data_IF_832885250457
#
_entry.id   IF_832885250457
#
_cell.length_a   1.000
_cell.length_b   1.000
_cell.length_c   1.000
_cell.angle_alpha   90.00
_cell.angle_beta   90.00
_cell.angle_gamma   90.00
#
_symmetry.space_group_name_H-M   'P 1'
#
loop_
_entity.id
_entity.type
_entity.pdbx_description
1 polymer ?
#
# COMPACT_ATOMS: atom_id res chain seq x y z
N UNK A 1 3.94 1.33 -22.72
CA UNK A 1 3.23 0.91 -24.40
C UNK A 1 3.59 -0.37 -24.81
N UNK A 2 4.61 -1.01 -24.67
CA UNK A 2 4.93 -2.63 -25.29
C UNK A 2 3.83 -3.27 -24.71
N UNK A 3 3.76 -3.10 -23.33
CA UNK A 3 2.42 -4.39 -22.63
C UNK A 3 1.14 -3.74 -22.86
N UNK A 4 0.38 -2.83 -23.28
CA UNK A 4 -0.70 -2.23 -23.40
C UNK A 4 -1.48 -3.23 -24.42
N UNK A 5 -1.08 -2.94 -25.70
CA UNK A 5 -1.98 -4.33 -26.41
C UNK A 5 -1.71 -5.74 -25.94
N UNK A 6 -0.99 -6.47 -25.31
CA UNK A 6 -1.09 -7.81 -25.07
C UNK A 6 -1.26 -8.01 -23.64
N UNK A 7 -1.36 -6.92 -22.93
CA UNK A 7 -2.76 -6.80 -21.42
C UNK A 7 -3.96 -6.68 -22.13
N UNK A 8 -4.37 -5.55 -22.36
CA UNK A 8 -5.84 -5.62 -23.25
C UNK A 8 -6.51 -6.98 -23.54
N UNK A 9 -5.35 -7.30 -24.67
CA UNK A 9 -5.83 -8.40 -25.44
C UNK A 9 -5.69 -10.18 -24.59
N UNK A 10 -5.50 -9.91 -23.40
CA UNK A 10 -5.38 -11.09 -22.84
C UNK A 10 -7.07 -11.09 -21.83
N UNK A 11 -7.58 -9.93 -21.78
CA UNK A 11 -8.80 -9.80 -21.35
C UNK A 11 -10.28 -10.52 -22.20
N UNK A 12 -9.53 -9.79 -23.45
CA UNK A 12 -10.14 -9.86 -24.71
C UNK A 12 -10.39 -11.49 -25.05
N UNK A 13 -9.63 -12.26 -24.81
CA UNK A 13 -9.37 -13.83 -25.39
C UNK A 13 -10.16 -14.40 -23.76
N UNK A 14 -9.65 -14.08 -22.82
CA UNK A 14 -10.32 -14.65 -21.38
C UNK A 14 -11.99 -14.04 -20.92
N UNK A 15 -12.48 -13.51 -21.95
CA UNK A 15 -13.37 -13.08 -22.26
C UNK A 15 -14.99 -13.91 -22.11
N UNK A 16 -15.32 -14.66 -21.15
CA UNK A 16 -16.14 -15.69 -21.44
C UNK A 16 -17.99 -14.81 -21.63
N UNK A 17 -17.87 -13.75 -21.32
CA UNK A 17 -19.46 -12.96 -21.25
C UNK A 17 -19.32 -11.81 -22.22
N UNK A 18 -18.64 -11.73 -23.00
CA UNK A 18 -18.47 -10.39 -23.89
C UNK A 18 -17.97 -9.17 -22.83
N UNK A 19 -17.70 -9.27 -21.61
CA UNK A 19 -17.81 -7.88 -21.11
C UNK A 19 -16.58 -7.08 -21.38
N UNK A 20 -15.74 -7.12 -21.54
CA UNK A 20 -14.53 -6.75 -22.13
C UNK A 20 -14.69 -6.17 -23.49
N UNK A 21 -14.83 -7.32 -24.01
CA UNK A 21 -15.59 -7.07 -25.46
C UNK A 21 -16.18 -5.57 -25.98
N UNK A 22 -17.53 -5.58 -24.97
CA UNK A 22 -18.28 -4.73 -25.02
C UNK A 22 -17.96 -3.24 -24.38
N UNK A 23 -17.22 -3.50 -23.09
CA UNK A 23 -16.41 -2.36 -22.41
C UNK A 23 -15.62 -2.05 -23.06
N UNK A 24 -14.94 -2.25 -24.21
CA UNK A 24 -13.69 -2.14 -25.33
C UNK A 24 -14.27 -0.74 -26.04
N UNK A 25 -15.41 -1.32 -26.93
CA UNK A 25 -16.39 -1.22 -28.21
C UNK A 25 -16.94 0.63 -26.96
N UNK A 26 -17.00 0.51 -26.51
CA UNK A 26 -18.73 1.19 -25.78
C UNK A 26 -17.37 2.66 -25.27
N UNK A 27 -16.24 1.91 -24.53
CA UNK A 27 -15.53 3.33 -23.95
C UNK A 27 -14.50 4.04 -25.43
N UNK A 28 -14.51 3.63 -27.12
CA UNK A 28 -13.78 3.89 -27.91
C UNK A 28 -12.24 3.45 -27.85
N UNK A 29 -12.55 1.83 -27.39
CA UNK A 29 -11.16 1.36 -27.34
C UNK A 29 -10.72 0.11 -28.38
N UNK A 30 -11.99 -0.34 -28.66
CA UNK A 30 -12.17 -1.47 -30.02
C UNK A 30 -13.00 -0.61 -31.05
N UNK A 31 -12.75 -1.39 -32.17
CA UNK A 31 -13.16 -0.85 -33.97
C UNK A 31 -14.64 -1.15 -33.77
N UNK A 32 -15.13 -2.53 -32.74
CA UNK A 32 -16.34 -3.34 -32.92
C UNK A 32 -16.23 -4.08 -31.73
N UNK A 33 -17.54 -4.81 -31.49
CA UNK A 33 -18.08 -5.46 -30.07
C UNK A 33 -17.01 -6.83 -30.32
N UNK A 34 -16.22 -7.53 -31.71
CA UNK A 34 -15.45 -8.21 -31.24
C UNK A 34 -14.43 -8.11 -30.77
N UNK A 35 -13.87 -7.03 -30.35
CA UNK A 35 -12.85 -7.25 -29.56
C UNK A 35 -11.36 -6.51 -30.60
N UNK A 36 -11.57 -5.99 -31.13
CA UNK A 36 -10.67 -5.38 -32.19
C UNK A 36 -10.24 -4.02 -32.10
N UNK A 37 -9.14 -4.12 -31.23
CA UNK A 37 -8.37 -2.73 -30.89
C UNK A 37 -7.91 -1.88 -31.74
N UNK A 38 -8.48 -0.59 -31.42
CA UNK A 38 -7.84 0.31 -31.96
C UNK A 38 -6.24 0.32 -32.24
N UNK A 39 -5.72 0.66 -33.71
CA UNK A 39 -4.24 0.78 -33.49
C UNK A 39 -3.10 1.64 -32.91
N UNK A 40 -3.78 2.75 -32.28
CA UNK A 40 -3.39 4.15 -32.01
C UNK A 40 -3.01 4.05 -30.23
N UNK A 41 -3.78 3.46 -29.77
CA UNK A 41 -3.88 3.01 -28.07
C UNK A 41 -2.38 3.64 -27.74
N UNK A 42 -2.86 4.31 -27.13
CA UNK A 42 -1.68 4.47 -25.48
C UNK A 42 -1.87 4.51 -24.34
N UNK A 43 -1.27 4.75 -23.39
CA UNK A 43 -1.30 4.13 -21.50
C UNK A 43 -2.41 4.99 -21.33
N UNK A 44 -2.27 6.44 -21.78
CA UNK A 44 -3.51 7.47 -21.13
C UNK A 44 -4.68 6.75 -21.24
N UNK A 45 -5.27 6.29 -22.74
CA UNK A 45 -6.35 5.91 -22.53
C UNK A 45 -7.15 4.72 -21.62
N UNK A 46 -6.29 4.13 -20.75
CA UNK A 46 -6.59 3.53 -19.75
C UNK A 46 -7.63 4.12 -19.28
N UNK A 47 -7.43 5.24 -18.84
CA UNK A 47 -8.27 5.71 -17.82
C UNK A 47 -9.84 6.18 -18.62
N UNK A 48 -9.93 5.77 -19.70
CA UNK A 48 -11.52 5.33 -20.49
C UNK A 48 -12.06 4.34 -19.31
N UNK A 49 -11.01 3.12 -18.73
CA UNK A 49 -11.49 2.34 -18.15
C UNK A 49 -11.68 2.69 -16.29
N UNK A 50 -11.69 3.11 -16.67
CA UNK A 50 -11.48 4.17 -14.94
C UNK A 50 -12.83 3.20 -14.11
N UNK A 51 -12.62 2.60 -13.04
CA UNK A 51 -13.64 2.40 -12.05
C UNK A 51 -13.27 3.17 -10.40
N UNK A 52 -14.68 3.41 -10.19
CA UNK A 52 -14.06 4.13 -8.41
C UNK A 52 -14.04 2.35 -7.29
N UNK A 53 -13.43 2.83 -6.28
CA UNK A 53 -13.26 1.57 -5.29
C UNK A 53 -14.57 1.04 -5.44
N UNK A 54 -15.54 1.99 -5.26
CA UNK A 54 -16.76 1.52 -4.89
C UNK A 54 -17.62 0.79 -5.65
N UNK A 55 -17.34 0.63 -7.08
CA UNK A 55 -17.61 -0.33 -7.77
C UNK A 55 -16.99 -1.72 -8.29
N UNK A 56 -15.78 -1.85 -7.27
CA UNK A 56 -15.12 -3.06 -6.92
C UNK A 56 -16.41 -3.84 -5.82
N UNK A 57 -17.08 -3.46 -4.98
CA UNK A 57 -17.73 -4.14 -4.05
C UNK A 57 -19.02 -4.51 -4.34
N UNK A 58 -19.35 -5.45 -3.77
CA UNK A 58 -19.94 -6.91 -3.92
C UNK A 58 -20.26 -7.61 -5.24
N UNK A 59 -21.14 -7.72 -6.12
CA UNK A 59 -21.21 -7.91 -7.29
C UNK A 59 -20.92 -7.53 -8.29
N UNK A 60 -20.10 -5.91 -8.19
CA UNK A 60 -19.74 -5.40 -9.04
C UNK A 60 -18.21 -5.43 -9.65
N UNK A 61 -17.06 -6.52 -8.70
CA UNK A 61 -16.13 -7.62 -8.98
C UNK A 61 -15.66 -8.38 -9.38
N UNK A 62 -17.23 -9.28 -9.00
CA UNK A 62 -17.69 -10.58 -10.05
C UNK A 62 -17.98 -10.31 -11.25
N UNK A 63 -18.96 -9.42 -11.90
CA UNK A 63 -19.22 -9.25 -13.21
C UNK A 63 -17.83 -9.06 -13.87
N UNK A 64 -17.00 -8.70 -13.65
CA UNK A 64 -15.24 -8.37 -13.93
C UNK A 64 -14.34 -9.36 -13.84
N UNK A 65 -14.84 -10.39 -13.26
CA UNK A 65 -13.45 -11.58 -13.50
C UNK A 65 -13.56 -12.11 -14.99
N UNK A 66 -12.23 -12.20 -15.07
CA UNK A 66 -11.87 -13.41 -16.26
C UNK A 66 -12.22 -14.49 -15.55
N UNK A 67 -11.73 -15.70 -16.73
CA UNK A 67 -11.49 -17.18 -15.95
C UNK A 67 -10.67 -17.42 -16.60
N UNK A 68 -9.27 -17.77 -16.07
CA UNK A 68 -8.34 -18.80 -16.32
C UNK A 68 -8.44 -19.86 -17.06
N UNK A 69 -7.41 -20.19 -16.60
CA UNK A 69 -7.32 -22.23 -17.01
C UNK A 69 -8.51 -22.27 -15.95
N UNK A 70 -8.73 -24.07 -15.76
CA UNK A 70 -9.79 -24.51 -14.57
C UNK A 70 -8.91 -24.75 -13.39
N UNK A 71 -7.71 -24.63 -13.45
CA UNK A 71 -6.80 -24.61 -12.17
C UNK A 71 -6.45 -23.23 -11.28
N UNK A 72 -6.65 -22.48 -12.00
CA UNK A 72 -6.21 -21.03 -11.79
C UNK A 72 -7.26 -20.30 -10.81
N UNK A 73 -8.10 -20.87 -10.65
CA UNK A 73 -9.41 -20.40 -10.08
C UNK A 73 -9.24 -20.60 -8.41
N UNK A 74 -8.36 -20.81 -8.01
CA UNK A 74 -7.83 -20.85 -6.52
C UNK A 74 -7.32 -19.52 -6.50
N UNK A 75 -7.39 -18.69 -5.58
CA UNK A 75 -7.02 -17.81 -4.79
C UNK A 75 -7.46 -17.04 -3.38
N UNK A 76 -7.22 -16.14 -3.16
CA UNK A 76 -8.03 -15.26 -1.69
C UNK A 76 -8.35 -14.12 -2.20
N UNK A 77 -9.62 -14.07 -1.20
CA UNK A 77 -10.05 -12.53 -0.67
C UNK A 77 -9.59 -12.23 0.29
N UNK A 78 -8.70 -10.34 -0.14
CA UNK A 78 -8.89 -9.42 0.81
C UNK A 78 -9.73 -8.59 1.06
N UNK A 79 -9.38 -7.96 2.53
CA UNK A 79 -11.00 -7.95 2.87
C UNK A 79 -10.41 -5.94 3.23
N UNK A 80 -10.97 -4.88 2.52
CA UNK A 80 -10.84 -3.90 3.53
C UNK A 80 -11.10 -3.86 4.97
N UNK A 81 -11.09 -2.37 5.37
CA UNK A 81 -11.05 -2.28 6.85
C UNK A 81 -11.99 -2.50 7.16
N UNK A 82 -13.38 -2.36 6.49
CA UNK A 82 -14.50 -2.02 6.46
C UNK A 82 -14.92 -1.05 7.74
N UNK A 83 -14.10 -0.15 8.32
CA UNK A 83 -14.69 1.08 8.97
C UNK A 83 -15.39 1.76 8.89
N UNK A 84 -16.59 1.79 7.96
CA UNK A 84 -17.64 2.07 7.45
C UNK A 84 -18.81 1.76 8.38
N UNK A 85 -19.18 2.59 9.31
CA UNK A 85 -20.31 2.32 10.22
C UNK A 85 -21.38 2.99 9.36
N UNK A 86 -22.35 1.88 8.75
CA UNK A 86 -23.43 2.41 7.67
C UNK A 86 -23.17 0.68 6.47
N UNK A 87 -24.93 1.05 5.98
CA UNK A 87 -25.24 -0.04 5.14
C UNK A 87 -24.35 -0.76 4.41
N UNK A 88 -23.20 -0.58 4.26
CA UNK A 88 -21.95 -1.21 2.94
C UNK A 88 -20.43 -2.18 3.92
N UNK A 89 -20.68 -2.78 3.59
CA UNK A 89 -19.76 -3.61 4.14
C UNK A 89 -17.79 -3.63 3.78
N UNK A 90 -17.37 -4.37 4.38
CA UNK A 90 -15.83 -4.12 4.07
C UNK A 90 -15.91 -4.64 2.06
N UNK A 91 -14.92 -4.07 1.13
CA UNK A 91 -14.75 -4.48 0.07
C UNK A 91 -13.94 -5.98 0.29
N UNK A 92 -14.51 -6.81 -0.49
CA UNK A 92 -13.74 -8.00 -1.10
C UNK A 92 -12.80 -8.22 -1.80
N UNK A 93 -11.64 -8.13 -1.90
CA UNK A 93 -11.13 -8.26 -3.66
C UNK A 93 -10.54 -9.17 -3.73
N UNK A 94 -11.04 -10.67 -4.77
CA UNK A 94 -10.33 -11.56 -4.90
C UNK A 94 -8.56 -11.65 -5.64
N UNK A 95 -8.11 -12.35 -5.86
CA UNK A 95 -6.80 -12.72 -6.50
C UNK A 95 -6.70 -14.00 -6.40
N UNK A 96 -6.57 -14.26 -7.67
CA UNK A 96 -5.96 -15.35 -8.13
C UNK A 96 -4.60 -15.79 -7.50
N UNK A 97 -4.28 -17.53 -7.80
CA UNK A 97 -2.62 -17.54 -7.34
C UNK A 97 -1.94 -16.85 -8.68
N UNK A 98 -2.46 -16.70 -9.43
CA UNK A 98 -0.93 -16.18 -10.90
C UNK A 98 -1.16 -14.75 -10.48
N UNK A 99 -2.22 -14.13 -10.38
CA UNK A 99 -1.92 -12.91 -9.94
C UNK A 99 -1.47 -12.52 -8.62
N UNK A 100 -1.54 -13.55 -7.60
CA UNK A 100 -0.92 -13.39 -6.11
C UNK A 100 0.89 -13.29 -6.60
N UNK A 101 1.30 -14.21 -6.87
CA UNK A 101 2.76 -15.08 -7.69
C UNK A 101 3.07 -13.63 -8.24
N UNK A 102 2.51 -13.11 -8.87
CA UNK A 102 3.20 -11.54 -9.58
C UNK A 102 3.16 -10.28 -9.13
N UNK A 103 1.83 -10.49 -8.32
CA UNK A 103 2.10 -9.17 -7.19
C UNK A 103 3.07 -9.23 -6.05
N UNK A 104 3.46 -11.28 -5.82
CA UNK A 104 4.43 -10.71 -4.65
C UNK A 104 6.05 -10.70 -5.34
N UNK A 105 6.22 -11.15 -6.29
CA UNK A 105 7.74 -11.16 -7.34
C UNK A 105 7.75 -9.41 -7.66
N UNK A 106 6.33 -8.79 -7.76
CA UNK A 106 6.61 -7.35 -8.24
C UNK A 106 7.23 -6.11 -7.01
N UNK A 107 6.32 -6.88 -5.96
CA UNK A 107 5.83 -5.85 -4.69
C UNK A 107 7.46 -6.07 -4.17
N UNK A 108 8.00 -7.27 -4.01
CA UNK A 108 9.24 -7.67 -3.61
C UNK A 108 10.59 -6.56 -3.99
N UNK A 109 9.95 -7.11 -5.54
CA UNK A 109 11.20 -6.23 -6.29
C UNK A 109 11.28 -4.50 -6.03
N UNK A 110 9.78 -3.76 -5.93
CA UNK A 110 9.59 -2.33 -5.37
C UNK A 110 10.95 -2.31 -4.07
N UNK A 111 10.30 -3.50 -3.19
CA UNK A 111 10.97 -3.05 -1.51
C UNK A 111 12.33 -3.06 -1.98
N UNK A 112 13.22 -3.80 -2.91
CA UNK A 112 15.03 -4.18 -3.08
C UNK A 112 14.80 -2.79 -3.89
N UNK A 113 14.28 -1.93 -4.96
CA UNK A 113 14.20 -1.04 -5.27
C UNK A 113 14.20 0.14 -4.30
N UNK A 114 13.58 0.31 -3.60
CA UNK A 114 13.48 1.22 -2.39
C UNK A 114 14.69 0.92 -1.66
N UNK A 115 15.53 -0.39 -1.18
CA UNK A 115 16.51 -0.57 0.06
C UNK A 115 17.49 -0.44 -0.67
N UNK A 116 17.69 -0.58 -1.97
CA UNK A 116 19.02 -0.30 -2.83
C UNK A 116 19.81 -2.14 -2.95
N UNK A 117 18.95 -3.07 -2.12
CA UNK A 117 19.63 -4.34 -2.40
C UNK A 117 18.70 -4.95 -2.44
N UNK A 118 19.03 -6.63 -3.11
CA UNK A 118 17.99 -7.60 -2.75
C UNK A 118 18.02 -8.05 -1.26
N UNK A 119 16.66 -7.83 -0.23
CA UNK A 119 16.47 -8.17 0.74
C UNK A 119 16.64 -9.88 0.82
N UNK A 120 17.79 -9.83 1.45
CA UNK A 120 18.11 -11.26 2.18
C UNK A 120 17.64 -12.72 2.33
N UNK A 121 17.28 -13.56 2.26
CA UNK A 121 16.77 -14.50 2.97
C UNK A 121 17.21 -14.47 4.43
N UNK A 122 16.32 -15.53 5.44
CA UNK A 122 16.69 -15.70 6.81
C UNK A 122 16.64 -14.05 7.16
N UNK A 123 16.98 -12.97 6.76
CA UNK A 123 16.44 -11.50 7.82
C UNK A 123 15.16 -11.59 8.83
N UNK A 124 15.53 -10.62 9.41
CA UNK A 124 14.87 -10.82 11.02
C UNK A 124 13.46 -9.16 10.18
N UNK A 125 12.04 -10.08 10.40
CA UNK A 125 11.28 -8.42 9.66
C UNK A 125 10.24 -8.45 11.37
N UNK A 126 10.51 -7.78 12.04
CA UNK A 126 8.63 -7.38 13.08
C UNK A 126 8.00 -6.57 12.48
N UNK A 127 6.55 -7.17 12.15
CA UNK A 127 5.56 -5.82 11.98
C UNK A 127 4.70 -6.17 12.79
N UNK A 128 3.80 -4.77 13.17
CA UNK A 128 3.16 -3.96 14.08
C UNK A 128 1.88 -4.87 13.66
N UNK A 129 1.25 -5.25 13.04
CA UNK A 129 0.03 -5.66 12.74
C UNK A 129 -0.03 -7.45 13.33
N UNK A 130 -1.88 -8.01 13.10
CA UNK A 130 -1.28 -9.34 13.12
C UNK A 130 -1.28 -10.28 11.70
N UNK A 131 -0.43 -11.21 12.40
CA UNK A 131 -0.76 -12.06 11.34
C UNK A 131 -1.87 -12.26 9.99
N UNK A 132 -1.81 -12.41 8.73
CA UNK A 132 -3.22 -12.19 7.65
C UNK A 132 -3.67 -13.34 8.17
N UNK A 133 -4.78 -13.64 9.21
CA UNK A 133 -5.45 -14.66 9.56
C UNK A 133 -7.17 -13.87 8.69
N UNK A 134 -6.95 -12.75 8.58
CA UNK A 134 -8.39 -12.39 8.27
C UNK A 134 -8.68 -11.29 7.41
N UNK A 135 -7.41 -11.47 6.16
CA UNK A 135 -7.51 -11.03 5.10
C UNK A 135 -7.04 -8.86 5.12
N UNK A 136 -6.18 -8.81 5.98
CA UNK A 136 -5.99 -7.15 5.97
C UNK A 136 -4.93 -7.15 5.11
N UNK A 137 -5.33 -6.15 3.83
CA UNK A 137 -4.18 -5.59 2.96
C UNK A 137 -3.31 -5.21 3.44
N UNK A 138 -2.88 -4.39 4.21
CA UNK A 138 -1.32 -4.31 5.15
C UNK A 138 -0.73 -5.16 5.64
N UNK A 139 -1.75 -6.28 6.45
CA UNK A 139 -1.17 -7.07 6.69
C UNK A 139 -0.22 -7.85 5.90
N UNK A 140 -0.76 -8.51 4.55
CA UNK A 140 -0.41 -8.82 3.29
C UNK A 140 1.18 -8.64 2.99
N UNK A 141 1.67 -7.28 3.43
CA UNK A 141 2.95 -7.31 2.99
C UNK A 141 3.85 -7.75 3.78
N UNK A 142 3.59 -8.12 5.35
CA UNK A 142 4.88 -9.12 5.65
C UNK A 142 4.39 -10.17 6.17
N UNK A 143 3.04 -10.73 5.76
CA UNK A 143 2.67 -12.17 6.08
C UNK A 143 3.07 -12.69 4.62
N UNK A 144 2.48 -12.29 3.21
CA UNK A 144 2.09 -13.04 2.55
C UNK A 144 3.83 -12.63 0.99
N UNK A 145 3.64 -11.54 1.24
CA UNK A 145 4.83 -10.39 0.35
C UNK A 145 6.17 -11.13 0.82
N UNK A 146 6.79 -10.63 1.76
CA UNK A 146 8.12 -10.70 2.36
C UNK A 146 8.36 -12.31 3.04
N UNK A 147 7.47 -12.77 3.68
CA UNK A 147 7.59 -14.27 4.50
C UNK A 147 7.67 -15.42 3.13
N UNK A 148 7.03 -14.57 1.69
CA UNK A 148 7.25 -15.44 0.44
C UNK A 148 8.43 -15.24 -0.11
N UNK A 149 9.08 -14.31 0.51
CA UNK A 149 10.71 -13.74 -0.07
C UNK A 149 11.95 -14.75 0.68
N UNK A 150 11.60 -15.54 2.17
CA UNK A 150 12.48 -16.40 2.78
C UNK A 150 12.55 -15.52 4.35
N UNK A 151 11.81 -14.35 4.43
CA UNK A 151 12.03 -13.49 5.86
C UNK A 151 11.43 -14.09 7.04
N UNK A 152 12.44 -14.31 8.09
CA UNK A 152 11.46 -14.23 9.76
C UNK A 152 10.84 -13.17 9.99
N UNK A 153 9.19 -13.50 9.52
CA UNK A 153 8.66 -12.59 9.74
C UNK A 153 7.77 -12.98 11.26
N UNK A 154 8.08 -11.93 12.50
CA UNK A 154 7.31 -11.86 13.65
C UNK A 154 6.25 -10.80 13.78
N UNK A 155 4.81 -11.39 14.63
CA UNK A 155 3.61 -10.23 14.52
C UNK A 155 3.80 -9.33 15.78
N UNK A 156 3.49 -8.29 16.08
CA UNK A 156 3.72 -7.60 17.53
C UNK A 156 2.08 -7.48 17.79
N UNK A 157 1.02 -8.14 16.38
CA UNK A 157 -1.00 -7.58 17.32
C UNK A 157 -0.99 -8.93 16.94
N UNK A 158 -2.13 -9.15 17.69
CA UNK A 158 -3.68 -10.43 17.11
C UNK A 158 -4.66 -10.46 17.12
N UNK A 159 -5.53 -10.55 16.43
CA UNK A 159 -7.01 -10.35 16.49
C UNK A 159 -7.25 -11.21 17.48
N UNK A 160 -8.29 -10.61 18.83
CA UNK A 160 -8.82 -11.59 20.26
C UNK A 160 -9.96 -12.30 19.76
N UNK A 161 -10.73 -12.73 20.75
CA UNK A 161 -11.91 -12.77 20.65
C UNK A 161 -12.90 -11.68 20.60
N UNK A 162 -14.10 -11.93 20.25
CA UNK A 162 -15.19 -10.47 20.59
C UNK A 162 -16.20 -10.87 20.12
N UNK A 163 -17.37 -9.91 20.35
CA UNK A 163 -18.60 -9.87 20.04
C UNK A 163 -18.65 -10.25 18.39
N UNK A 164 -19.39 -11.27 17.95
CA UNK A 164 -19.55 -10.84 16.62
C UNK A 164 -19.93 -9.50 15.54
N UNK A 165 -20.64 -8.69 16.30
CA UNK A 165 -20.85 -7.43 16.21
C UNK A 165 -19.34 -6.70 16.06
N UNK A 166 -18.17 -6.87 16.39
CA UNK A 166 -17.82 -5.76 16.42
C UNK A 166 -16.61 -6.33 15.33
N UNK A 167 -16.22 -4.94 14.76
CA UNK A 167 -14.88 -5.02 13.46
C UNK A 167 -13.70 -6.20 13.69
N UNK A 168 -13.29 -6.44 13.23
CA UNK A 168 -11.62 -7.03 13.25
C UNK A 168 -10.79 -5.96 13.59
N UNK A 169 -10.87 -4.44 13.04
CA UNK A 169 -9.63 -3.78 13.90
C UNK A 169 -10.19 -3.66 15.41
N UNK A 170 -11.60 -3.50 15.66
CA UNK A 170 -11.89 -3.42 17.26
C UNK A 170 -11.29 -4.53 17.89
N UNK A 171 -10.98 -5.41 17.15
CA UNK A 171 -10.30 -6.70 18.15
C UNK A 171 -8.71 -6.86 17.75
N UNK A 172 -8.25 -6.45 16.84
CA UNK A 172 -6.92 -6.26 17.12
C UNK A 172 -6.25 -5.49 18.09
N UNK A 173 -5.41 -6.19 18.85
CA UNK A 173 -4.38 -6.08 19.80
C UNK A 173 -2.93 -6.35 20.26
N UNK A 174 -2.17 -5.62 20.72
CA UNK A 174 -0.76 -6.30 21.06
C UNK A 174 -0.92 -7.79 21.59
N UNK A 175 0.13 -8.30 20.93
CA UNK A 175 0.95 -9.69 21.28
C UNK A 175 1.87 -9.27 22.24
N UNK A 176 1.52 -9.54 23.57
CA UNK A 176 1.99 -8.89 24.79
C UNK A 176 3.83 -10.52 24.26
N UNK A 177 3.37 -11.24 24.30
CA UNK A 177 4.70 -12.60 23.84
C UNK A 177 5.41 -12.59 22.89
N UNK A 178 5.51 -11.98 21.83
CA UNK A 178 5.80 -11.42 20.56
C UNK A 178 6.25 -10.13 20.54
N UNK A 179 5.65 -9.25 21.67
CA UNK A 179 6.47 -7.34 21.48
C UNK A 179 7.76 -8.08 22.68
N UNK A 180 7.87 -8.97 23.83
CA UNK A 180 8.69 -8.78 24.35
C UNK A 180 9.64 -10.02 23.84
N UNK A 181 9.61 -10.77 22.75
CA UNK A 181 10.45 -11.27 22.28
C UNK A 181 11.62 -9.97 21.01
N UNK A 182 10.65 -9.31 20.43
CA UNK A 182 10.91 -8.75 19.82
C UNK A 182 11.97 -7.63 20.29
N UNK A 183 11.94 -7.13 22.19
CA UNK A 183 12.24 -6.39 22.77
C UNK A 183 14.09 -6.71 23.06
N UNK A 184 13.82 -8.25 23.11
CA UNK A 184 14.72 -9.25 23.86
C UNK A 184 15.62 -9.09 22.85
N UNK A 185 15.44 -9.18 21.40
CA UNK A 185 15.95 -9.39 20.18
C UNK A 185 15.90 -8.58 19.27
N UNK A 186 15.89 -6.89 19.81
CA UNK A 186 15.03 -5.98 18.68
C UNK A 186 16.79 -5.51 17.57
N UNK A 187 17.72 -5.96 18.23
CA UNK A 187 19.33 -5.64 17.35
C UNK A 187 19.24 -6.58 16.15
N UNK A 188 18.28 -7.79 16.09
CA UNK A 188 18.47 -9.40 14.87
C UNK A 188 17.12 -8.37 14.53
N UNK A 189 16.74 -7.42 14.24
CA UNK A 189 15.45 -6.91 12.91
C UNK A 189 16.19 -5.84 12.57
N UNK A 190 15.77 -6.22 10.68
CA UNK A 190 16.41 -5.74 9.94
C UNK A 190 15.60 -4.25 9.58
N UNK A 191 14.50 -5.25 9.74
CA UNK A 191 12.78 -4.52 9.27
C UNK A 191 12.13 -4.09 10.26
N UNK A 192 11.59 -2.75 10.29
CA UNK A 192 9.84 -2.78 11.30
C UNK A 192 9.12 -2.41 10.78
N UNK A 193 8.04 -2.73 10.52
CA UNK A 193 6.75 -2.58 10.15
C UNK A 193 6.00 -2.26 10.89
N UNK A 194 5.31 -0.57 10.93
CA UNK A 194 5.02 -0.02 11.97
C UNK A 194 3.60 0.46 10.99
N UNK A 195 2.38 1.10 11.12
CA UNK A 195 1.14 1.82 10.63
C UNK A 195 1.87 3.12 12.22
N UNK A 196 1.20 4.44 11.08
CA UNK A 196 1.47 5.60 11.97
C UNK A 196 0.72 5.38 13.46
N UNK A 197 -0.52 5.00 13.52
CA UNK A 197 -0.92 4.47 14.53
C UNK A 197 -0.47 3.84 15.90
N UNK A 198 0.26 2.42 14.97
CA UNK A 198 1.36 2.00 15.58
C UNK A 198 1.96 2.52 16.75
N UNK A 199 2.97 3.66 15.98
CA UNK A 199 3.90 4.03 16.27
C UNK A 199 3.41 5.21 17.61
N UNK A 200 2.12 5.73 17.21
CA UNK A 200 1.80 7.02 18.15
C UNK A 200 1.32 5.74 19.48
N UNK A 201 0.61 5.02 19.51
CA UNK A 201 0.84 4.67 20.73
C UNK A 201 1.49 3.47 21.61
N UNK A 202 2.55 3.13 21.29
CA UNK A 202 3.75 3.24 21.25
C UNK A 202 4.82 4.16 21.74
N UNK A 203 5.02 5.20 21.63
CA UNK A 203 5.89 5.94 21.66
C UNK A 203 5.18 7.13 21.93
N UNK A 204 3.52 8.08 21.21
CA UNK A 204 3.45 9.02 22.06
C UNK A 204 2.32 8.90 23.10
N UNK A 205 1.71 8.02 23.04
CA UNK A 205 0.18 8.10 23.99
C UNK A 205 0.61 7.34 25.11
N UNK A 206 1.62 7.03 25.66
CA UNK A 206 2.04 6.49 27.25
C UNK A 206 2.40 7.61 27.47
N UNK A 207 1.65 8.06 28.84
CA UNK A 207 1.99 9.17 29.68
C UNK A 207 2.02 8.54 31.40
N UNK A 208 3.02 9.40 31.87
CA UNK A 208 2.97 8.68 33.48
C UNK A 208 3.36 7.70 34.06
N UNK A 209 2.53 6.63 34.61
CA UNK A 209 2.66 5.23 35.34
C UNK A 209 2.75 4.36 34.13
N UNK A 210 1.68 4.40 32.94
CA UNK A 210 1.72 3.37 31.58
C UNK A 210 3.26 3.94 30.91
N UNK A 211 4.11 4.67 30.78
CA UNK A 211 5.07 4.58 30.00
C UNK A 211 6.18 4.25 31.16
N UNK A 212 6.20 4.12 32.46
CA UNK A 212 7.13 3.86 33.53
C UNK A 212 6.91 2.27 33.39
N UNK A 213 5.29 1.30 33.35
CA UNK A 213 5.05 0.36 33.00
C UNK A 213 5.73 -0.72 31.84
N UNK A 214 5.75 0.45 30.55
CA UNK A 214 5.77 -0.24 29.07
C UNK A 214 7.50 -0.23 29.21
N UNK A 215 8.19 0.94 29.96
CA UNK A 215 9.52 0.55 29.65
C UNK A 215 10.02 -0.27 30.97
N UNK A 216 9.43 -0.22 32.03
CA UNK A 216 9.88 -1.78 32.95
C UNK A 216 9.31 -3.00 32.22
N UNK A 217 7.85 -3.38 31.89
CA UNK A 217 7.91 -4.42 31.19
C UNK A 217 8.35 -4.88 29.75
N UNK A 218 9.03 -3.39 29.42
CA UNK A 218 9.34 -4.25 27.71
C UNK A 218 10.85 -3.46 27.30
N UNK A 219 11.23 -3.50 28.31
CA UNK A 219 12.01 -2.41 28.22
C UNK A 219 12.46 -1.42 26.62
N UNK A 220 11.09 -0.87 26.79
CA UNK A 220 10.73 0.16 25.70
C UNK A 220 11.49 1.63 26.33
N UNK A 221 10.96 2.81 25.78
CA UNK A 221 12.01 2.38 24.35
C UNK A 221 13.43 3.67 24.91
N UNK A 222 14.39 2.77 23.85
CA UNK A 222 14.46 3.42 22.45
C UNK A 222 14.84 2.17 22.04
N UNK A 223 14.15 1.63 20.79
CA UNK A 223 14.06 0.66 20.12
C UNK A 223 15.63 0.35 19.47
N UNK A 224 16.18 -0.62 19.54
CA UNK A 224 17.97 -0.61 18.69
C UNK A 224 17.55 -1.85 17.52
N UNK A 225 17.23 -0.97 16.62
CA UNK A 225 17.58 -2.05 15.17
C UNK A 225 18.49 -2.54 15.38
N UNK A 226 18.87 -4.04 13.86
CA UNK A 226 20.72 -3.91 14.10
C UNK A 226 20.75 -2.82 12.37
N UNK A 227 22.34 -3.20 12.67
CA UNK A 227 22.67 -2.43 11.56
C UNK A 227 22.00 -2.23 10.57
N UNK A 228 22.12 -1.02 9.92
CA UNK A 228 21.28 -0.79 8.99
C UNK A 228 19.81 -1.05 8.85
N UNK A 229 19.31 -0.84 10.39
CA UNK A 229 17.85 -1.56 10.49
C UNK A 229 16.92 -0.34 9.39
N UNK A 230 16.10 -0.29 9.36
CA UNK A 230 15.10 0.39 8.29
C UNK A 230 13.58 0.84 9.13
N UNK A 231 12.74 1.32 9.41
CA UNK A 231 11.41 2.05 9.50
C UNK A 231 10.27 1.93 8.28
N UNK A 232 9.53 0.53 8.20
CA UNK A 232 8.63 1.15 6.97
C UNK A 232 7.27 1.06 7.73
N UNK A 233 6.78 2.84 7.10
CA UNK A 233 5.45 2.71 7.79
C UNK A 233 4.65 2.83 6.47
N UNK A 234 3.12 2.79 6.95
CA UNK A 234 1.91 2.32 5.77
C UNK A 234 0.95 2.69 7.11
N UNK A 235 -0.16 3.38 6.19
CA UNK A 235 -1.40 3.51 6.55
C UNK A 235 -1.32 5.21 6.66
N UNK A 236 -3.15 5.00 6.59
CA UNK A 236 -3.30 6.42 6.86
C UNK A 236 -3.11 7.27 8.02
N UNK A 237 -4.11 8.49 8.64
CA UNK A 237 -3.85 9.32 9.89
C UNK A 237 -5.22 9.02 10.74
N UNK A 238 -5.83 7.52 10.19
CA UNK A 238 -7.25 7.76 10.97
C UNK A 238 -6.94 7.43 11.93
N UNK A 239 -7.70 7.26 13.13
CA UNK A 239 -7.62 6.87 15.07
C UNK A 239 -6.29 7.88 15.52
N UNK A 240 -5.49 8.41 14.37
CA UNK A 240 -4.93 9.49 15.67
C UNK A 240 -5.77 10.60 15.97
N UNK A 241 -5.14 11.10 17.03
CA UNK A 241 -5.71 12.49 17.95
C UNK A 241 -5.81 13.76 16.68
N UNK A 242 -6.62 14.33 16.60
CA UNK A 242 -6.81 15.55 15.34
C UNK A 242 -5.79 16.56 15.85
N UNK A 243 -4.81 16.65 16.68
CA UNK A 243 -3.84 17.24 16.75
C UNK A 243 -2.52 16.71 16.08
N UNK A 244 -2.71 15.78 15.70
CA UNK A 244 -1.80 14.95 14.69
C UNK A 244 -2.24 15.00 13.09
N UNK A 245 -1.53 15.99 12.15
CA UNK A 245 -2.14 16.56 11.26
C UNK A 245 -1.11 15.52 10.21
N UNK A 246 -0.05 15.19 10.04
CA UNK A 246 0.62 14.10 9.07
C UNK A 246 1.16 12.83 9.88
N UNK A 247 1.42 12.20 8.71
CA UNK A 247 2.08 11.05 9.61
C UNK A 247 3.97 11.89 9.89
N UNK A 248 4.22 12.50 9.03
CA UNK A 248 5.64 13.44 9.51
C UNK A 248 5.67 13.67 10.59
N UNK A 249 4.24 14.14 11.15
CA UNK A 249 5.15 14.21 12.49
C UNK A 249 4.75 13.22 13.74
N UNK A 250 4.12 12.36 13.06
CA UNK A 250 4.45 10.79 13.77
C UNK A 250 5.56 9.98 14.01
N UNK A 251 6.28 10.38 12.86
CA UNK A 251 7.96 10.09 12.60
C UNK A 251 8.70 10.29 13.53
N UNK A 252 8.80 12.14 13.08
CA UNK A 252 9.74 13.30 14.13
C UNK A 252 9.69 12.71 15.26
N UNK A 253 8.29 13.37 16.03
CA UNK A 253 8.29 12.90 16.90
C UNK A 253 8.83 10.90 17.85
N UNK A 254 8.73 10.36 16.96
CA UNK A 254 8.85 8.80 17.48
C UNK A 254 10.52 8.29 16.76
N UNK A 255 10.97 9.31 15.73
CA UNK A 255 12.27 8.96 15.12
C UNK A 255 13.59 8.82 16.06
N UNK A 256 13.81 9.73 16.98
CA UNK A 256 14.90 9.80 18.38
C UNK A 256 14.84 8.02 19.13
N UNK A 257 13.23 7.81 18.53
CA UNK A 257 13.27 6.26 19.59
C UNK A 257 13.77 5.12 19.30
N UNK A 258 13.62 4.89 17.86
CA UNK A 258 13.98 4.39 16.56
C UNK A 258 15.21 4.27 16.52
N UNK A 259 16.44 3.26 16.33
CA UNK A 259 18.17 3.58 16.32
C UNK A 259 18.19 2.46 15.50
N UNK A 260 19.06 2.69 14.21
CA UNK A 260 19.97 2.02 13.71
C UNK A 260 21.22 1.64 13.69
N UNK A 261 21.20 0.15 14.96
CA UNK A 261 22.38 0.79 15.74
C UNK A 261 22.56 -0.46 16.77
N UNK A 262 23.44 -0.06 17.82
CA UNK A 262 23.25 -0.82 19.28
C UNK A 262 23.23 -0.34 20.57
N UNK A 263 23.51 1.62 20.24
CA UNK A 263 24.21 2.68 21.25
C UNK A 263 22.78 4.03 20.45
N UNK A 264 22.39 4.56 21.78
CA UNK A 264 21.70 5.52 22.10
C UNK A 264 22.07 6.66 20.89
N UNK A 265 23.53 6.80 20.99
CA UNK A 265 24.16 7.78 19.71
C UNK A 265 24.30 7.46 18.56
N UNK A 266 23.92 6.11 17.97
CA UNK A 266 23.69 5.77 16.68
C UNK A 266 22.96 6.42 16.07
N UNK A 267 22.50 6.12 14.49
CA UNK A 267 21.79 6.74 13.99
C UNK A 267 20.45 6.91 13.71
N UNK A 268 19.54 7.75 13.60
CA UNK A 268 18.50 6.86 13.21
C UNK A 268 17.76 5.95 12.57
N UNK A 269 16.74 5.30 12.85
CA UNK A 269 16.70 4.42 11.51
C UNK A 269 15.88 5.10 10.50
N UNK A 270 16.29 4.92 8.82
CA UNK A 270 15.66 5.46 8.20
C UNK A 270 14.17 4.75 7.95
N UNK A 271 13.44 6.14 7.10
CA UNK A 271 11.95 5.52 6.91
C UNK A 271 12.30 5.49 5.94
N UNK A 272 11.29 4.47 5.48
CA UNK A 272 10.28 4.37 4.00
C UNK A 272 8.82 4.53 4.63
N UNK A 273 8.12 4.93 3.56
CA UNK A 273 6.70 5.23 3.58
C UNK A 273 5.83 4.26 2.45
N UNK A 274 5.15 3.38 2.90
CA UNK A 274 4.11 2.52 2.33
C UNK A 274 3.06 3.28 1.80
N UNK A 275 2.40 3.65 0.86
CA UNK A 275 1.05 3.76 0.50
C UNK A 275 0.44 2.55 -0.16
N UNK A 276 -0.04 1.77 0.43
CA UNK A 276 -1.13 0.41 0.27
C UNK A 276 -2.44 0.37 0.05
N UNK A 277 -3.01 0.29 -1.38
CA UNK A 277 -4.57 0.11 -1.62
C UNK A 277 -4.95 -0.98 -1.42
N UNK A 278 -6.26 -1.64 -0.32
CA UNK A 278 -6.78 -2.49 -0.14
C UNK A 278 -7.31 -3.40 -1.97
N UNK A 279 -7.57 -2.48 -2.86
CA UNK A 279 -8.61 -2.53 -4.23
C UNK A 279 -7.40 -3.36 -4.88
N UNK A 280 -5.92 -2.93 -4.86
CA UNK A 280 -4.98 -3.43 -5.85
C UNK A 280 -4.09 -4.57 -4.99
N UNK A 281 -4.19 -4.34 -3.94
CA UNK A 281 -3.09 -5.46 -2.93
C UNK A 281 -1.45 -4.69 -3.23
N UNK A 282 -1.35 -3.29 -4.12
CA UNK A 282 -0.38 -3.02 -4.34
C UNK A 282 0.47 -2.27 -3.60
N UNK A 283 1.43 -1.81 -3.89
CA UNK A 283 2.25 -1.01 -2.84
C UNK A 283 2.89 0.12 -3.75
N UNK A 284 2.73 1.67 -3.46
CA UNK A 284 3.64 2.55 -3.68
C UNK A 284 4.95 2.37 -2.69
N UNK A 285 5.94 2.82 -3.14
CA UNK A 285 6.82 2.76 -2.31
C UNK A 285 7.80 3.96 -2.27
N UNK A 286 7.99 4.97 -0.75
CA UNK A 286 9.39 5.48 -0.49
C UNK A 286 10.26 5.31 -0.97
N UNK A 287 11.14 5.74 -0.65
CA UNK A 287 13.06 5.53 -0.25
C UNK A 287 13.41 5.69 1.03
N UNK A 288 13.90 5.65 1.34
CA UNK A 288 14.74 5.82 2.90
C UNK A 288 14.97 6.96 2.97
N UNK A 289 14.18 7.92 3.67
CA UNK A 289 15.18 9.05 4.49
C UNK A 289 15.07 9.08 6.01
N UNK A 290 15.82 10.20 6.32
CA UNK A 290 15.96 10.48 7.48
C UNK A 290 14.76 11.10 8.34
N UNK A 291 14.49 10.70 9.45
CA UNK A 291 13.20 10.61 10.31
C UNK A 291 13.19 12.24 10.49
N UNK A 292 13.98 12.97 10.83
CA UNK A 292 13.89 14.48 10.86
C UNK A 292 13.58 15.29 9.53
N UNK A 293 14.06 15.04 8.38
CA UNK A 293 14.16 15.60 7.12
C UNK A 293 12.86 16.16 7.05
N UNK A 294 12.68 17.50 6.60
CA UNK A 294 11.35 18.39 6.32
C UNK A 294 11.16 17.49 4.91
N UNK A 295 11.30 17.07 3.74
CA UNK A 295 11.43 16.59 3.01
C UNK A 295 9.90 15.49 3.01
N UNK A 296 9.04 15.74 1.77
CA UNK A 296 8.04 14.98 1.69
C UNK A 296 8.27 13.68 1.26
N UNK A 297 7.50 12.37 1.64
CA UNK A 297 8.09 11.25 1.08
C UNK A 297 7.27 10.75 -0.14
N UNK A 298 8.20 11.01 -1.14
CA UNK A 298 8.20 10.99 -2.75
C UNK A 298 7.30 9.54 -2.74
N UNK A 299 6.30 8.81 -3.29
CA UNK A 299 6.24 7.53 -3.23
C UNK A 299 6.25 7.48 -5.11
N UNK A 300 6.92 6.29 -5.61
CA UNK A 300 7.41 5.44 -6.81
C UNK A 300 6.27 4.23 -6.56
N UNK A 301 5.66 4.23 -8.17
CA UNK A 301 5.03 2.89 -8.11
C UNK A 301 6.14 1.78 -9.28
N UNK A 302 5.53 0.70 -9.32
CA UNK A 302 6.40 -0.56 -9.61
C UNK A 302 6.16 0.07 -11.41
N UNK A 303 7.31 -0.24 -11.64
CA UNK A 303 7.40 -0.02 -13.41
C UNK A 303 6.15 -0.66 -14.00
N UNK A 304 5.43 -1.52 -13.76
CA UNK A 304 4.02 -2.17 -14.40
C UNK A 304 2.90 -1.85 -13.53
N UNK A 305 2.77 -0.37 -12.64
CA UNK A 305 1.76 0.14 -12.29
C UNK A 305 1.59 1.60 -13.25
N UNK A 306 0.96 1.57 -13.92
CA UNK A 306 0.92 3.39 -14.87
C UNK A 306 0.69 4.05 -13.56
N UNK A 307 0.84 5.02 -13.99
CA UNK A 307 0.26 6.20 -13.15
C UNK A 307 -0.15 7.38 -13.60
N UNK A 308 -1.03 8.14 -13.75
CA UNK A 308 -0.99 9.25 -14.24
C UNK A 308 -1.87 10.13 -13.09
N UNK A 309 -1.83 11.41 -13.08
CA UNK A 309 -2.53 12.91 -12.23
C UNK A 309 -3.88 12.96 -12.96
N UNK A 310 -5.08 13.18 -12.62
CA UNK A 310 -6.08 13.73 -13.28
C UNK A 310 -6.38 15.27 -12.73
N UNK A 311 -6.62 15.74 -13.33
CA UNK A 311 -7.00 17.35 -12.83
C UNK A 311 -8.30 17.59 -11.40
N UNK A 312 -8.77 16.72 -11.59
CA UNK A 312 -10.04 16.80 -10.33
C UNK A 312 -11.32 15.85 -10.84
N UNK A 313 -12.13 15.46 -9.29
CA UNK A 313 -13.21 14.50 -9.45
C UNK A 313 -14.21 14.34 -10.55
N UNK A 314 -14.01 15.90 -11.26
CA UNK A 314 -15.69 16.85 -11.99
C UNK A 314 -14.65 16.45 -13.25
N UNK A 315 -12.81 16.63 -13.48
CA UNK A 315 -12.32 16.79 -14.56
C UNK A 315 -11.03 15.65 -15.01
N UNK A 316 -11.71 14.42 -14.92
CA UNK A 316 -10.96 13.34 -15.54
C UNK A 316 -9.74 12.95 -16.58
N UNK A 317 -9.20 14.62 -17.22
CA UNK A 317 -8.38 14.21 -18.04
C UNK A 317 -7.18 14.22 -17.48
N UNK A 318 -6.19 13.17 -18.38
CA UNK A 318 -4.70 13.30 -17.83
C UNK A 318 -4.12 14.38 -17.64
N UNK A 319 -3.19 14.36 -17.01
CA UNK A 319 -2.44 15.79 -16.84
C UNK A 319 -1.02 15.26 -17.72
N UNK A 320 -0.41 15.70 -18.38
CA UNK A 320 0.43 15.41 -19.60
C UNK A 320 1.87 15.79 -18.85
N UNK A 321 1.61 17.15 -17.91
CA UNK A 321 3.11 17.61 -17.38
C UNK A 321 2.81 18.06 -16.07
N UNK A 322 2.54 17.08 -14.96
CA UNK A 322 2.00 17.70 -13.43
C UNK A 322 3.06 18.72 -13.49
N UNK A 323 2.49 19.99 -12.35
CA UNK A 323 3.49 20.88 -11.76
C UNK A 323 3.80 20.43 -10.46
N UNK A 324 5.23 20.48 -10.56
CA UNK A 324 5.61 20.23 -8.88
C UNK A 324 4.75 20.77 -7.61
N UNK A 325 4.37 20.50 -6.47
CA UNK A 325 3.29 20.50 -5.43
C UNK A 325 2.34 21.01 -6.02
N UNK A 326 1.85 21.13 -6.65
CA UNK A 326 0.61 20.78 -7.11
C UNK A 326 -0.47 19.96 -6.81
N UNK A 327 -1.82 20.02 -6.51
CA UNK A 327 -2.56 18.54 -6.09
C UNK A 327 -3.32 18.59 -7.25
N UNK A 328 -3.10 17.14 -7.48
CA UNK A 328 -4.24 16.25 -8.21
C UNK A 328 -4.74 14.69 -8.06
N UNK A 329 -5.69 14.38 -8.89
CA UNK A 329 -6.05 13.35 -8.36
C UNK A 329 -5.39 12.03 -9.04
N UNK A 330 -5.23 11.07 -8.17
CA UNK A 330 -4.60 9.71 -8.15
C UNK A 330 -5.48 9.29 -9.22
N UNK A 331 -4.75 8.30 -10.10
CA UNK A 331 -5.47 7.66 -11.01
C UNK A 331 -4.06 6.27 -11.41
N UNK A 332 -4.82 5.25 -11.37
CA UNK A 332 -3.65 4.33 -11.68
C UNK A 332 -3.92 2.66 -12.60
N UNK A 333 -3.10 1.72 -12.89
CA UNK A 333 -3.60 0.79 -13.54
C UNK A 333 -2.61 -0.17 -12.93
N UNK A 334 -3.12 -1.12 -12.44
CA UNK A 334 -2.08 -2.37 -12.28
C UNK A 334 -1.87 -3.60 -13.20
N UNK A 335 -0.99 -3.03 -14.14
CA UNK A 335 -0.64 -4.24 -15.10
C UNK A 335 -0.65 -6.05 -14.84
N UNK A 336 -0.42 -5.82 -13.47
CA UNK A 336 0.38 -7.44 -12.77
C UNK A 336 -1.37 -7.59 -12.45
N UNK A 337 -2.55 -7.32 -12.32
CA UNK A 337 -3.72 -7.90 -12.00
C UNK A 337 -4.46 -8.36 -13.42
N UNK A 338 -4.59 -9.70 -13.24
CA UNK A 338 -5.28 -10.07 -14.63
C UNK A 338 -6.33 -11.31 -14.33
N UNK A 339 -7.21 -11.03 -12.77
CA UNK A 339 -8.07 -11.18 -12.61
C UNK A 339 -9.49 -10.47 -13.31
N UNK A 340 -8.98 -9.22 -13.32
CA UNK A 340 -9.77 -8.16 -13.77
C UNK A 340 -9.17 -6.75 -14.18
N UNK A 341 -9.44 -5.75 -15.10
CA UNK A 341 -8.76 -5.02 -15.42
C UNK A 341 -9.14 -4.11 -14.17
N UNK A 342 -7.85 -3.48 -13.45
CA UNK A 342 -7.39 -2.80 -12.48
C UNK A 342 -7.10 -1.11 -13.01
N UNK A 343 -8.22 -0.38 -13.12
CA UNK A 343 -8.18 0.78 -13.65
C UNK A 343 -8.63 1.54 -12.81
N UNK A 344 -8.01 2.20 -11.31
CA UNK A 344 -9.04 2.65 -10.52
C UNK A 344 -8.79 3.99 -10.06
N UNK A 345 -9.27 4.50 -9.58
CA UNK A 345 -9.63 6.13 -9.00
C UNK A 345 -9.63 5.91 -7.74
N UNK A 346 -8.81 6.05 -7.05
CA UNK A 346 -9.30 5.57 -5.59
C UNK A 346 -9.80 6.45 -4.93
N UNK A 347 -9.47 7.92 -5.01
CA UNK A 347 -10.26 8.95 -4.72
C UNK A 347 -9.34 9.96 -3.70
N UNK A 348 -7.92 9.52 -3.90
CA UNK A 348 -6.90 10.23 -3.21
C UNK A 348 -6.12 10.91 -4.18
N UNK A 349 -6.20 12.37 -3.15
CA UNK A 349 -5.30 13.51 -3.81
C UNK A 349 -3.63 13.26 -3.48
N UNK A 350 -3.10 13.49 -4.53
CA UNK A 350 -1.34 13.73 -4.41
C UNK A 350 -1.05 15.18 -4.80
N UNK A 351 0.37 14.76 -4.40
CA UNK A 351 1.17 16.36 -4.69
C UNK A 351 2.13 15.61 -6.03
N UNK A 352 2.22 16.34 -7.08
CA UNK A 352 3.17 15.78 -8.38
C UNK A 352 4.51 16.33 -7.38
N UNK A 353 5.47 15.03 -7.72
CA UNK A 353 7.07 15.42 -7.31
C UNK A 353 7.55 16.18 -9.06
N UNK A 354 9.01 16.25 -8.30
CA UNK A 354 9.97 16.79 -9.73
C UNK A 354 10.12 15.75 -9.95
N UNK A 355 9.88 15.79 -11.63
CA UNK A 355 10.75 14.77 -12.41
C UNK A 355 11.86 14.68 -12.24
N UNK A 356 12.20 13.52 -12.13
CA UNK A 356 13.95 13.25 -11.83
C UNK A 356 14.05 11.51 -12.37
N UNK A 357 15.10 11.79 -13.22
CA UNK A 357 15.54 10.30 -13.33
C UNK A 357 16.36 9.40 -12.44
N UNK A 358 16.94 9.94 -11.14
CA UNK A 358 17.40 9.32 -10.41
C UNK A 358 17.06 10.15 -9.14
N UNK A 359 17.03 9.59 -8.02
CA UNK A 359 17.32 10.45 -6.43
C UNK A 359 18.45 9.96 -5.51
N UNK A 360 18.64 10.82 -4.39
CA UNK A 360 19.57 10.25 -3.61
C UNK A 360 18.60 9.93 -2.77
N UNK A 361 19.23 9.22 -1.35
CA UNK A 361 18.79 8.67 -0.09
C UNK A 361 19.51 8.05 0.77
N UNK A 362 18.69 8.29 2.15
CA UNK A 362 19.58 7.73 2.87
C UNK A 362 20.56 6.05 3.03
N UNK A 363 20.81 5.38 2.09
CA UNK A 363 20.62 4.22 1.66
C UNK A 363 21.43 3.88 0.61
N UNK A 364 21.92 5.50 -0.56
CA UNK A 364 22.34 5.95 -1.47
C UNK A 364 21.68 6.01 -2.34
N UNK A 365 22.05 5.97 -3.72
CA UNK A 365 21.49 6.40 -5.23
C UNK A 365 20.24 5.70 -5.88
N UNK A 366 19.38 5.94 -6.28
CA UNK A 366 18.30 5.41 -7.15
C UNK A 366 17.68 5.36 -8.05
N UNK A 367 17.30 5.06 -9.30
CA UNK A 367 17.44 5.25 -10.54
C UNK A 367 15.35 5.28 -10.50
N UNK A 368 14.69 6.37 -11.11
CA UNK A 368 13.75 6.24 -11.21
C UNK A 368 13.07 6.36 -12.44
N UNK A 369 11.99 5.23 -12.39
CA UNK A 369 11.28 5.04 -13.86
C UNK A 369 10.22 5.66 -14.46
N UNK A 370 9.76 6.75 -13.13
CA UNK A 370 8.46 7.17 -13.33
C UNK A 370 8.42 8.29 -12.46
N UNK A 371 7.72 9.18 -12.55
CA UNK A 371 7.57 10.56 -11.67
C UNK A 371 6.94 9.91 -10.21
N UNK A 372 7.19 10.26 -9.30
CA UNK A 372 6.51 10.14 -7.93
C UNK A 372 5.71 10.98 -7.67
N UNK A 373 4.72 10.72 -6.35
CA UNK A 373 3.82 11.35 -5.89
C UNK A 373 3.60 11.73 -4.43
N UNK A 374 3.12 12.74 -3.58
CA UNK A 374 3.52 12.67 -2.18
C UNK A 374 1.62 12.75 -1.84
N UNK A 375 1.46 11.63 -1.25
CA UNK A 375 0.39 11.80 -0.53
C UNK A 375 -0.26 13.22 0.06
N UNK A 376 -1.36 13.81 -0.38
CA UNK A 376 -2.15 15.00 -0.06
C UNK A 376 -2.84 14.54 1.39
N UNK A 377 -4.23 14.23 0.34
CA UNK A 377 -5.28 14.15 1.44
C UNK A 377 -6.22 13.10 0.46
N UNK A 378 -7.29 12.44 1.29
CA UNK A 378 -8.83 12.10 0.74
C UNK A 378 -9.41 12.90 -0.08
N UNK A 379 -9.84 12.45 -0.85
CA UNK A 379 -11.36 13.39 -1.30
C UNK A 379 -12.32 13.89 -0.53
N UNK A 380 -13.19 14.54 -0.15
CA UNK A 380 -14.25 14.81 0.40
C UNK A 380 -15.39 14.72 0.12
N UNK A 381 -16.34 13.88 0.38
CA UNK A 381 -17.79 13.51 -0.23
C UNK A 381 -18.65 14.94 -0.87
N UNK A 382 -18.23 16.14 -0.88
CA UNK A 382 -18.96 17.08 -1.70
C UNK A 382 -18.30 17.50 -3.26
N UNK A 383 -16.95 16.58 -3.19
CA UNK A 383 -16.27 16.70 -4.30
C UNK A 383 -16.60 15.76 -5.57
N UNK A 384 -17.75 14.76 -5.04
CA UNK A 384 -18.18 14.07 -6.08
C UNK A 384 -17.79 12.51 -5.72
N UNK A 385 -16.78 12.01 -4.79
CA UNK A 385 -16.94 11.21 -4.74
C UNK A 385 -17.77 10.73 -3.19
N UNK A 386 -18.53 9.12 -3.82
CA UNK A 386 -18.92 8.67 -2.63
C UNK A 386 -18.24 8.19 -1.61
N UNK A 387 -17.73 9.05 -0.86
CA UNK A 387 -16.37 8.83 0.33
C UNK A 387 -17.24 8.07 1.21
N UNK A 388 -16.68 6.94 1.50
CA UNK A 388 -17.07 6.18 2.46
C UNK A 388 -15.73 6.11 3.88
N UNK A 389 -16.16 6.60 4.64
CA UNK A 389 -14.95 6.91 5.47
C UNK A 389 -14.49 5.68 5.79
N UNK A 390 -13.46 4.65 5.54
CA UNK A 390 -12.97 4.05 5.57
C UNK A 390 -12.03 2.93 4.47
N UNK A 391 -10.59 3.34 4.92
CA UNK A 391 -9.50 3.03 4.17
C UNK A 391 -8.26 4.09 4.42
N UNK A 392 -7.34 3.64 5.45
CA UNK A 392 -6.25 4.47 5.64
C UNK A 392 -4.83 3.64 6.15
#
# INVERSE_FOLDING_TARGET
KKLLYPYLEFFIRNDNNNYYKNLFYNRGLAKNNKGDLNNDLELQDLVKLRVHSDDLRGDGQKSRLVKHSNSDNEGMFFKSSGTTVGTVGPVDVFRSNLTLNLSRKTNGNLIDWSVGKKIDEGECLFHMAPEMTDFLAFAAIGSDFLRHRGLNVSFGAKVKSGPKDSTIWQRIGPDIGEMRKFFKNQSQIKYFIASGVGLYKMFMEPKGLKKFGMKLMLNAPPVYLGEDGILMIGGGLKRLPEEITSLSQVVKETGEYIIAGHKKNDKPAPVIDMLGLTESINVFIGVPTDPFSNDHWVKYPHPLTYVTLLNSPNDLTPVENPEPGKEYLLFYVNLMTLDYIEAIVPGDFVLASEKKDSIDTALGKRNVSQQGFIYSRRAKQDEGFKIREGCG
#
